data_IF_098952825384
#
_entry.id   IF_098952825384
#
_cell.length_a   1.000
_cell.length_b   1.000
_cell.length_c   1.000
_cell.angle_alpha   90.00
_cell.angle_beta   90.00
_cell.angle_gamma   90.00
#
_symmetry.space_group_name_H-M   'P 1'
#
loop_
_entity.id
_entity.type
_entity.pdbx_description
1 polymer ?
#
# COMPACT_ATOMS: atom_id res chain seq x y z
N UNK A 1 40.40 0.84 -5.63
CA UNK A 1 39.57 0.35 -6.92
C UNK A 1 38.35 -0.56 -6.00
N UNK A 2 37.16 0.35 -6.63
CA UNK A 2 35.73 -0.05 -5.77
C UNK A 2 35.96 -1.72 -6.20
N UNK A 3 35.51 -2.92 -5.44
CA UNK A 3 35.43 -4.34 -6.24
C UNK A 3 33.73 -4.09 -6.78
N UNK A 4 33.94 -4.50 -7.89
CA UNK A 4 32.87 -4.73 -8.80
C UNK A 4 31.37 -5.67 -7.68
N UNK A 5 30.90 -4.67 -7.60
CA UNK A 5 29.27 -4.77 -6.60
C UNK A 5 29.06 -6.19 -7.52
N UNK A 6 28.63 -7.38 -6.73
CA UNK A 6 28.17 -8.69 -7.38
C UNK A 6 26.81 -7.88 -8.24
N UNK A 7 26.78 -8.69 -9.25
CA UNK A 7 25.54 -8.24 -10.09
C UNK A 7 24.48 -8.83 -9.54
N UNK A 8 24.08 -9.78 -8.70
CA UNK A 8 23.27 -10.23 -8.10
C UNK A 8 22.85 -9.07 -6.90
N UNK A 9 24.00 -8.56 -5.75
CA UNK A 9 23.51 -7.54 -5.35
C UNK A 9 22.63 -6.41 -5.51
N UNK A 10 23.16 -6.03 -7.22
CA UNK A 10 22.36 -4.50 -8.03
C UNK A 10 21.46 -5.11 -8.14
N UNK A 11 20.71 -6.33 -8.43
CA UNK A 11 19.64 -7.04 -8.70
C UNK A 11 18.78 -6.71 -7.78
N UNK A 12 19.35 -7.83 -6.60
CA UNK A 12 18.07 -7.97 -5.46
C UNK A 12 17.76 -6.19 -4.50
N UNK A 13 18.91 -5.06 -4.66
CA UNK A 13 18.20 -3.89 -4.25
C UNK A 13 17.54 -2.79 -5.32
N UNK A 14 17.58 -3.19 -6.50
CA UNK A 14 16.77 -2.54 -7.49
C UNK A 14 14.71 -3.22 -7.30
N UNK A 15 15.34 -4.51 -7.46
CA UNK A 15 13.39 -5.36 -6.96
C UNK A 15 13.50 -4.92 -5.52
N UNK A 16 14.05 -4.70 -4.97
CA UNK A 16 13.72 -4.43 -3.29
C UNK A 16 12.98 -2.84 -2.90
N UNK A 17 14.16 -2.17 -3.61
CA UNK A 17 13.56 -1.02 -4.11
C UNK A 17 11.98 -0.20 -4.65
N UNK A 18 11.71 -1.46 -5.65
CA UNK A 18 10.80 -1.14 -6.69
C UNK A 18 9.55 -1.62 -5.61
N UNK A 19 9.78 -3.14 -4.84
CA UNK A 19 8.53 -3.45 -4.02
C UNK A 19 8.20 -2.38 -2.52
N UNK A 20 9.24 -1.63 -2.34
CA UNK A 20 9.03 -0.84 -1.02
C UNK A 20 8.30 0.40 -1.92
N UNK A 21 8.77 1.00 -2.87
CA UNK A 21 7.87 2.20 -3.52
C UNK A 21 6.55 1.70 -4.07
N UNK A 22 6.27 0.43 -4.58
CA UNK A 22 5.09 0.02 -4.80
C UNK A 22 4.39 -0.36 -3.74
N UNK A 23 4.55 -1.04 -2.49
CA UNK A 23 3.83 -0.86 -0.88
C UNK A 23 3.66 0.34 -0.43
N UNK A 24 4.86 1.58 -0.50
CA UNK A 24 4.23 2.67 0.28
C UNK A 24 3.31 3.45 -0.64
N UNK A 25 3.46 3.32 -2.25
CA UNK A 25 2.32 3.88 -2.93
C UNK A 25 1.14 3.15 -2.81
N UNK A 26 0.59 2.17 -2.80
CA UNK A 26 -0.17 1.77 -2.71
C UNK A 26 -0.96 1.80 -1.15
N UNK A 27 0.13 1.57 0.17
CA UNK A 27 0.08 1.72 1.09
C UNK A 27 -0.47 3.22 1.47
N UNK A 28 -0.10 3.92 1.21
CA UNK A 28 -0.74 5.71 0.94
C UNK A 28 -2.34 5.71 -0.25
N UNK A 29 -2.42 5.51 -0.72
CA UNK A 29 -3.57 5.19 -1.68
C UNK A 29 -4.79 4.50 -0.68
N UNK A 30 -4.53 3.49 -0.51
CA UNK A 30 -5.58 2.44 0.41
C UNK A 30 -5.78 3.37 1.66
N UNK A 31 -4.78 3.87 2.97
CA UNK A 31 -5.10 4.53 4.05
C UNK A 31 -5.80 6.07 3.05
N UNK A 32 -5.44 6.92 2.89
CA UNK A 32 -6.10 7.48 1.99
C UNK A 32 -7.74 7.37 1.35
N UNK A 33 -7.70 6.46 0.89
CA UNK A 33 -9.45 6.18 0.33
C UNK A 33 -10.08 5.36 1.51
N UNK A 34 -9.45 4.62 2.41
CA UNK A 34 -10.31 4.15 3.57
C UNK A 34 -10.71 4.84 4.64
N UNK A 35 -9.83 6.36 5.14
CA UNK A 35 -10.15 7.44 5.81
C UNK A 35 -11.39 8.12 5.38
N UNK A 36 -11.19 8.41 3.93
CA UNK A 36 -11.93 9.63 3.12
C UNK A 36 -13.98 8.48 3.67
N UNK A 37 -13.93 6.73 2.82
CA UNK A 37 -15.14 6.24 3.50
C UNK A 37 -15.78 6.17 4.56
N UNK A 38 -14.53 5.80 5.96
CA UNK A 38 -14.91 6.34 6.92
C UNK A 38 -15.42 7.22 7.25
N UNK A 39 -15.39 8.35 6.94
CA UNK A 39 -15.43 10.13 7.21
C UNK A 39 -16.86 9.86 6.87
N UNK A 40 -16.94 9.67 5.38
CA UNK A 40 -18.74 9.55 4.74
C UNK A 40 -19.77 8.76 4.93
N UNK A 41 -19.16 7.17 5.52
CA UNK A 41 -19.93 6.74 6.16
C UNK A 41 -20.64 7.07 7.68
N UNK A 42 -19.35 7.93 8.89
CA UNK A 42 -20.26 8.13 9.58
C UNK A 42 -20.77 9.65 9.63
N UNK A 43 -20.67 10.59 8.11
CA UNK A 43 -21.23 11.58 8.08
C UNK A 43 -23.08 11.25 7.44
N UNK A 44 -23.07 9.90 6.91
CA UNK A 44 -24.05 9.70 6.50
C UNK A 44 -24.82 8.99 7.23
N UNK A 45 -24.42 8.42 8.11
CA UNK A 45 -24.88 7.49 9.57
C UNK A 45 -25.70 8.70 10.48
N UNK A 46 -24.84 9.77 10.91
CA UNK A 46 -25.40 11.10 11.91
C UNK A 46 -26.07 11.61 11.31
N UNK A 47 -26.15 12.26 9.70
CA UNK A 47 -27.49 12.75 8.94
C UNK A 47 -28.73 12.01 8.67
N UNK A 48 -28.58 10.97 8.84
CA UNK A 48 -29.64 9.96 8.70
C UNK A 48 -30.37 9.79 10.34
N UNK A 49 -29.16 9.41 11.37
CA UNK A 49 -30.04 9.57 12.37
C UNK A 49 -30.48 10.75 13.16
N UNK A 50 -30.06 12.16 12.65
CA UNK A 50 -30.33 13.42 12.92
C UNK A 50 -31.65 13.74 12.08
N UNK A 51 -31.74 13.24 10.91
CA UNK A 51 -32.93 13.49 10.46
C UNK A 51 -34.16 12.51 10.84
N UNK A 52 -34.10 11.03 11.49
CA UNK A 52 -35.08 10.20 11.89
C UNK A 52 -35.69 11.15 13.66
N UNK A 53 -34.68 11.77 14.39
CA UNK A 53 -34.91 12.29 15.63
C UNK A 53 -35.89 13.69 15.45
N UNK A 54 -35.53 14.49 13.69
CA UNK A 54 -35.84 15.88 13.48
C UNK A 54 -37.43 15.21 12.91
N UNK A 55 -37.50 14.27 12.48
CA UNK A 55 -38.72 14.05 12.28
C UNK A 55 -39.91 13.35 13.38
N UNK A 56 -39.47 12.84 13.94
CA UNK A 56 -40.37 12.36 15.32
C UNK A 56 -40.38 13.78 15.64
N UNK A 57 -39.09 14.74 16.23
CA UNK A 57 -39.48 16.42 16.86
C UNK A 57 -40.53 17.08 16.30
N UNK A 58 -40.37 16.87 15.08
CA UNK A 58 -41.16 17.74 14.01
C UNK A 58 -43.04 16.87 14.36
N UNK A 59 -43.29 16.34 14.19
CA UNK A 59 -44.55 15.72 14.17
C UNK A 59 -45.02 15.81 16.02
N UNK A 60 -43.97 15.39 17.17
CA UNK A 60 -44.24 15.35 18.54
C UNK A 60 -44.88 17.30 18.36
N UNK A 61 -43.94 18.46 18.24
CA UNK A 61 -44.14 19.23 18.44
C UNK A 61 -45.33 20.08 17.47
N UNK A 62 -46.33 19.05 16.39
CA UNK A 62 -47.13 19.59 15.89
C UNK A 62 -48.47 19.39 16.78
N UNK A 63 -47.93 18.23 17.61
CA UNK A 63 -49.21 17.64 18.77
C UNK A 63 -49.38 18.57 19.75
N UNK A 64 -48.40 19.69 19.70
CA UNK A 64 -47.77 20.17 20.79
C UNK A 64 -47.44 19.87 22.27
N UNK A 65 -46.85 18.34 21.69
CA UNK A 65 -45.65 18.22 22.63
C UNK A 65 -44.60 19.28 23.15
N UNK A 66 -43.97 19.14 24.10
CA UNK A 66 -42.49 19.59 24.73
C UNK A 66 -41.20 18.63 24.23
N UNK A 67 -40.01 19.29 24.00
CA UNK A 67 -38.70 18.80 23.75
C UNK A 67 -38.30 18.27 25.09
N UNK A 68 -39.17 18.49 26.08
CA UNK A 68 -38.90 17.44 27.46
C UNK A 68 -39.43 16.23 28.12
N UNK A 69 -40.53 16.51 26.81
CA UNK A 69 -41.20 15.68 27.04
C UNK A 69 -40.87 14.00 27.49
N UNK A 70 -41.14 12.98 28.57
CA UNK A 70 -40.79 11.50 28.65
C UNK A 70 -40.99 10.65 26.98
N UNK A 71 -41.86 11.17 26.18
CA UNK A 71 -41.76 10.29 25.20
C UNK A 71 -40.81 10.42 24.57
N UNK A 72 -40.57 12.09 23.98
CA UNK A 72 -39.54 12.13 23.32
C UNK A 72 -38.15 11.98 23.45
N UNK A 73 -38.14 11.86 25.01
CA UNK A 73 -36.73 11.64 25.84
C UNK A 73 -36.67 10.47 25.90
N UNK A 74 -37.44 9.00 25.53
CA UNK A 74 -37.27 7.87 25.84
C UNK A 74 -37.28 7.55 24.01
N UNK A 75 -37.71 8.16 23.29
CA UNK A 75 -37.17 7.87 21.81
C UNK A 75 -35.55 8.27 21.49
N UNK A 76 -35.21 9.20 22.02
CA UNK A 76 -33.83 9.82 21.74
C UNK A 76 -33.09 8.71 22.00
N UNK A 77 -32.96 8.31 23.86
CA UNK A 77 -32.40 7.21 24.34
C UNK A 77 -32.67 6.05 23.68
N UNK A 78 -33.15 5.49 23.17
CA UNK A 78 -33.56 4.54 22.35
C UNK A 78 -32.79 4.20 21.04
N UNK A 79 -32.82 5.86 20.05
CA UNK A 79 -31.93 5.83 19.26
C UNK A 79 -30.41 5.85 19.61
N UNK A 80 -30.32 6.77 20.60
CA UNK A 80 -28.55 6.20 21.25
C UNK A 80 -28.16 5.05 21.50
N UNK A 81 -29.59 4.15 22.40
CA UNK A 81 -28.60 2.55 22.53
C UNK A 81 -28.68 2.08 21.20
N UNK A 82 -29.25 2.24 20.00
CA UNK A 82 -29.10 1.45 18.85
C UNK A 82 -27.99 1.88 17.72
N UNK A 83 -27.32 3.37 18.12
CA UNK A 83 -26.60 3.45 16.89
C UNK A 83 -25.15 4.15 17.79
N UNK A 84 -24.95 4.04 18.80
CA UNK A 84 -23.65 3.91 19.97
C UNK A 84 -23.67 5.68 19.56
N UNK A 85 -24.45 6.83 19.35
CA UNK A 85 -24.44 8.12 19.35
C UNK A 85 -24.64 8.84 20.29
N UNK A 86 -24.22 10.55 20.56
CA UNK A 86 -24.85 10.98 21.77
C UNK A 86 -25.48 12.12 20.57
N UNK A 87 -26.33 12.58 21.46
CA UNK A 87 -27.24 13.40 21.12
C UNK A 87 -27.30 14.11 22.02
N UNK A 88 -27.64 15.63 21.38
CA UNK A 88 -28.04 17.00 22.21
C UNK A 88 -29.04 17.50 21.82
N UNK A 89 -29.99 17.94 22.57
CA UNK A 89 -31.18 18.84 22.17
C UNK A 89 -30.97 20.27 22.94
N UNK A 90 -31.23 21.38 22.35
CA UNK A 90 -31.18 22.77 23.01
C UNK A 90 -32.44 23.30 22.58
N UNK A 91 -32.74 24.43 23.18
CA UNK A 91 -33.65 25.74 22.95
C UNK A 91 -33.19 26.36 21.76
N UNK A 92 -33.79 27.38 21.39
CA UNK A 92 -33.27 28.40 20.45
C UNK A 92 -32.35 29.51 21.07
N UNK A 93 -32.03 29.63 22.55
CA UNK A 93 -31.20 30.34 23.18
C UNK A 93 -29.86 29.33 23.24
N UNK A 94 -29.53 28.18 22.92
CA UNK A 94 -28.57 27.09 22.76
C UNK A 94 -28.79 26.29 23.98
N UNK A 95 -29.66 26.41 25.05
CA UNK A 95 -29.63 25.60 26.36
C UNK A 95 -29.69 24.51 26.13
N UNK A 96 -29.36 23.45 26.36
CA UNK A 96 -29.35 22.17 26.85
C UNK A 96 -30.56 21.59 27.15
N UNK A 97 -31.71 21.17 26.65
CA UNK A 97 -32.84 20.94 27.33
C UNK A 97 -33.05 19.33 27.42
N UNK A 98 -32.08 18.55 26.34
CA UNK A 98 -32.19 16.76 26.49
C UNK A 98 -31.03 16.41 25.92
N UNK A 99 -30.64 15.54 26.66
CA UNK A 99 -29.02 15.02 26.00
C UNK A 99 -28.96 13.15 26.94
N UNK A 100 -28.58 12.77 25.77
CA UNK A 100 -28.46 11.54 26.01
C UNK A 100 -27.04 10.45 24.98
N UNK A 101 -26.66 9.50 25.71
CA UNK A 101 -25.18 8.90 24.97
C UNK A 101 -23.72 8.86 26.09
N UNK A 102 -22.93 8.77 25.99
CA UNK A 102 -22.31 8.17 26.87
C UNK A 102 -20.86 9.28 26.74
N UNK A 103 -20.45 10.00 25.59
CA UNK A 103 -19.17 10.86 25.55
C UNK A 103 -19.71 12.28 25.67
N UNK A 104 -19.57 13.02 26.77
CA UNK A 104 -20.68 14.18 27.61
C UNK A 104 -19.70 13.92 28.85
N UNK A 105 -19.81 15.59 29.06
CA UNK A 105 -19.11 15.44 30.77
C UNK A 105 -20.10 15.80 31.41
N UNK A 106 -20.37 14.94 32.47
CA UNK A 106 -21.51 14.72 33.14
C UNK A 106 -21.53 15.82 34.40
N UNK A 107 -19.88 16.51 34.75
CA UNK A 107 -19.79 17.50 35.76
C UNK A 107 -20.59 18.59 35.18
N UNK A 108 -20.52 19.11 33.56
CA UNK A 108 -21.08 20.29 33.13
C UNK A 108 -22.96 20.61 33.30
N UNK A 109 -22.90 18.54 32.95
CA UNK A 109 -24.32 18.55 32.67
C UNK A 109 -25.18 18.65 34.59
N UNK A 110 -24.87 17.95 35.05
CA UNK A 110 -25.11 18.78 36.90
C UNK A 110 -24.87 20.05 37.68
N UNK A 111 -24.10 20.90 37.03
CA UNK A 111 -24.16 22.22 37.05
C UNK A 111 -25.42 23.02 36.68
N UNK A 112 -26.04 22.40 35.86
CA UNK A 112 -28.08 22.89 35.43
C UNK A 112 -27.65 23.96 34.22
N UNK A 113 -26.71 24.53 33.51
CA UNK A 113 -26.17 25.37 32.95
C UNK A 113 -25.63 24.97 31.42
N UNK A 114 -25.74 24.16 30.53
CA UNK A 114 -25.07 23.94 29.76
C UNK A 114 -25.46 24.39 28.40
N UNK A 115 -24.95 25.02 27.66
CA UNK A 115 -25.36 25.63 26.46
C UNK A 115 -24.46 25.50 25.34
N UNK A 116 -25.08 25.03 24.27
CA UNK A 116 -24.17 25.10 22.99
C UNK A 116 -23.45 26.44 22.55
N UNK A 117 -22.27 26.29 22.02
CA UNK A 117 -21.60 27.34 21.52
C UNK A 117 -22.29 28.45 20.68
N UNK A 118 -22.52 29.77 20.65
CA UNK A 118 -23.35 30.47 20.21
C UNK A 118 -22.97 30.57 18.22
N UNK A 119 -21.77 30.39 18.41
CA UNK A 119 -21.39 29.93 16.87
C UNK A 119 -22.06 29.30 16.14
N UNK A 120 -22.21 28.28 16.72
CA UNK A 120 -23.15 26.80 16.00
C UNK A 120 -24.77 26.85 16.29
N UNK A 121 -25.15 27.66 17.59
CA UNK A 121 -26.67 27.96 16.77
C UNK A 121 -26.93 29.47 16.30
N UNK A 122 -26.21 30.40 15.72
CA UNK A 122 -25.89 31.17 14.82
C UNK A 122 -25.81 30.53 13.67
N UNK A 123 -24.91 29.43 13.27
CA UNK A 123 -24.79 28.95 11.71
C UNK A 123 -26.48 28.53 11.65
N UNK A 124 -27.22 27.92 12.54
CA UNK A 124 -28.38 27.24 12.15
C UNK A 124 -29.52 28.28 12.12
N UNK A 125 -29.61 29.24 12.87
CA UNK A 125 -30.21 30.19 13.00
C UNK A 125 -29.98 30.93 11.41
N UNK A 126 -28.92 30.84 10.96
CA UNK A 126 -28.61 32.25 9.47
C UNK A 126 -29.23 30.25 7.85
N UNK A 127 -29.82 29.53 8.80
CA UNK A 127 -30.34 28.26 8.00
C UNK A 127 -29.19 27.67 6.78
N UNK A 128 -28.10 27.26 8.03
CA UNK A 128 -26.81 26.36 7.71
C UNK A 128 -27.01 25.17 8.75
N UNK A 129 -27.07 24.23 8.10
CA UNK A 129 -26.69 22.90 9.32
C UNK A 129 -25.03 22.93 9.14
N UNK A 130 -24.44 22.24 10.67
CA UNK A 130 -23.61 22.71 10.77
C UNK A 130 -22.82 20.76 10.87
N UNK A 131 -22.11 20.78 9.86
CA UNK A 131 -21.49 19.06 10.13
C UNK A 131 -19.85 19.33 9.94
N UNK A 132 -19.07 18.82 11.21
CA UNK A 132 -17.60 19.06 11.45
C UNK A 132 -17.62 18.42 12.89
N UNK A 133 -15.92 18.14 13.05
CA UNK A 133 -15.63 18.03 14.07
C UNK A 133 -15.14 19.17 15.48
N UNK A 134 -15.53 18.62 16.40
CA UNK A 134 -15.90 19.19 17.70
C UNK A 134 -15.81 19.03 18.76
N UNK A 135 -14.99 19.67 20.35
CA UNK A 135 -15.52 19.08 21.44
C UNK A 135 -16.73 20.02 22.18
N UNK A 136 -17.23 20.70 21.18
CA UNK A 136 -18.32 21.93 22.07
C UNK A 136 -17.60 22.71 23.26
N UNK A 137 -16.43 23.41 23.39
CA UNK A 137 -15.41 24.18 24.31
C UNK A 137 -15.92 23.17 25.56
N UNK A 138 -15.80 21.91 25.29
CA UNK A 138 -15.47 20.56 26.34
C UNK A 138 -16.68 19.96 26.93
N UNK A 139 -18.57 19.99 26.24
CA UNK A 139 -18.96 19.51 26.49
C UNK A 139 -18.68 17.93 26.38
N UNK A 140 -18.42 17.81 25.01
CA UNK A 140 -18.05 16.30 24.47
C UNK A 140 -16.45 15.85 25.54
N UNK A 141 -16.20 14.97 25.88
CA UNK A 141 -14.92 14.86 26.41
C UNK A 141 -14.07 14.40 25.96
N UNK A 142 -14.16 13.81 24.35
CA UNK A 142 -13.34 13.48 23.14
C UNK A 142 -13.85 14.34 21.90
N UNK A 143 -13.24 14.64 20.97
CA UNK A 143 -13.76 15.03 19.79
C UNK A 143 -14.36 14.46 19.06
N UNK A 144 -15.46 14.87 18.74
CA UNK A 144 -16.92 13.56 17.99
C UNK A 144 -17.04 14.61 16.46
N UNK A 145 -17.43 14.23 15.79
CA UNK A 145 -17.95 14.42 14.21
C UNK A 145 -19.31 14.54 15.02
N UNK A 146 -19.92 15.48 14.63
CA UNK A 146 -21.69 16.03 14.95
C UNK A 146 -22.01 16.98 14.03
N UNK A 147 -23.47 16.53 13.59
CA UNK A 147 -23.84 16.86 12.87
C UNK A 147 -25.70 17.78 13.24
N UNK A 148 -26.03 18.77 12.76
CA UNK A 148 -26.87 19.55 13.41
C UNK A 148 -28.22 19.82 12.62
N UNK A 149 -28.94 19.65 13.12
CA UNK A 149 -30.39 19.90 12.43
C UNK A 149 -31.48 21.28 13.25
N UNK A 150 -32.50 21.75 12.73
CA UNK A 150 -33.11 22.37 13.08
C UNK A 150 -34.32 21.67 13.32
N UNK A 151 -35.04 22.08 14.84
CA UNK A 151 -36.49 21.62 15.21
C UNK A 151 -37.32 22.54 14.90
N UNK A 152 -39.02 22.00 14.04
CA UNK A 152 -39.75 23.20 13.90
C UNK A 152 -40.69 22.31 14.02
N UNK A 153 -42.38 22.70 14.54
CA UNK A 153 -43.35 22.01 14.18
C UNK A 153 -43.30 21.60 12.58
N UNK A 154 -44.83 21.18 11.99
CA UNK A 154 -44.94 21.02 10.85
C UNK A 154 -46.53 22.06 10.71
N UNK A 155 -46.13 22.58 9.66
CA UNK A 155 -47.06 23.74 9.27
C UNK A 155 -47.75 22.88 7.30
N UNK A 156 -49.03 23.04 7.35
CA UNK A 156 -49.65 23.20 6.08
C UNK A 156 -49.56 24.50 5.29
N UNK A 157 -48.48 24.00 4.15
CA UNK A 157 -48.32 25.28 3.03
C UNK A 157 -49.78 25.28 2.85
N UNK A 158 -49.91 26.83 2.46
CA UNK A 158 -51.80 26.97 1.84
C UNK A 158 -51.29 26.92 0.13
N UNK A 159 -50.77 26.85 -0.41
CA UNK A 159 -50.94 27.05 -2.11
C UNK A 159 -50.86 25.03 -2.25
N UNK A 160 -49.70 23.88 -1.50
CA UNK A 160 -49.39 22.82 -1.80
C UNK A 160 -50.60 22.10 -1.17
N UNK A 161 -51.27 22.15 0.21
CA UNK A 161 -51.80 21.84 1.02
C UNK A 161 -51.11 20.79 2.20
N UNK A 162 -49.62 20.22 1.39
CA UNK A 162 -48.93 19.64 2.52
C UNK A 162 -48.28 20.25 3.76
N UNK A 163 -47.91 19.47 4.36
CA UNK A 163 -46.72 19.18 5.73
C UNK A 163 -45.91 19.72 5.45
N UNK A 164 -45.25 20.87 5.86
CA UNK A 164 -44.01 21.24 5.42
C UNK A 164 -43.05 21.90 6.93
N UNK A 165 -42.14 22.20 7.11
CA UNK A 165 -41.49 22.23 8.52
C UNK A 165 -41.57 23.74 8.52
N UNK A 166 -42.03 24.23 9.80
CA UNK A 166 -42.56 26.09 9.79
C UNK A 166 -41.16 26.12 9.83
N UNK A 167 -40.97 27.56 9.57
CA UNK A 167 -39.66 28.76 9.21
C UNK A 167 -39.38 29.07 10.88
N UNK A 168 -40.06 28.94 11.70
CA UNK A 168 -39.91 29.39 13.26
C UNK A 168 -39.24 27.89 13.61
N UNK A 169 -37.60 28.00 14.17
CA UNK A 169 -37.58 27.46 14.90
C UNK A 169 -38.08 27.00 16.60
N UNK A 170 -37.94 25.96 17.04
CA UNK A 170 -38.29 25.36 18.50
C UNK A 170 -37.22 25.25 19.13
N UNK A 171 -36.08 24.82 18.75
CA UNK A 171 -35.14 23.98 18.74
C UNK A 171 -34.07 23.45 17.89
N UNK A 172 -32.82 23.28 18.34
CA UNK A 172 -31.68 22.14 17.90
C UNK A 172 -31.57 21.43 18.80
N UNK A 173 -30.87 20.37 17.04
CA UNK A 173 -30.69 19.20 17.39
C UNK A 173 -28.92 19.06 16.93
N UNK A 174 -28.14 18.11 17.75
CA UNK A 174 -27.17 18.03 17.62
C UNK A 174 -26.39 16.56 17.83
N UNK A 175 -26.16 15.48 16.70
CA UNK A 175 -26.00 14.48 16.95
C UNK A 175 -24.95 13.92 16.80
N UNK A 176 -23.88 13.48 17.15
CA UNK A 176 -22.37 13.28 17.70
C UNK A 176 -22.09 11.56 17.73
N UNK A 177 -20.81 11.29 17.31
CA UNK A 177 -20.69 10.69 17.01
C UNK A 177 -18.77 10.47 17.34
N UNK A 178 -18.06 9.99 18.67
CA UNK A 178 -16.74 9.51 18.96
C UNK A 178 -16.00 9.49 17.47
N UNK A 179 -15.25 10.48 18.06
CA UNK A 179 -14.04 10.15 16.60
C UNK A 179 -13.06 9.05 17.12
N UNK A 180 -12.60 8.41 18.43
CA UNK A 180 -11.93 7.59 18.62
C UNK A 180 -12.07 6.06 18.35
N UNK A 181 -13.64 5.88 17.61
CA UNK A 181 -13.81 5.02 16.68
C UNK A 181 -13.29 4.83 15.73
N UNK A 182 -13.35 5.86 15.06
CA UNK A 182 -12.65 6.17 13.59
C UNK A 182 -10.91 5.76 13.77
N UNK A 183 -10.55 5.92 14.97
CA UNK A 183 -8.94 5.88 15.20
C UNK A 183 -8.77 4.70 15.80
N UNK A 184 -9.40 3.67 16.17
CA UNK A 184 -9.23 2.44 16.81
C UNK A 184 -9.79 1.41 15.30
N UNK A 185 -10.17 1.55 14.32
CA UNK A 185 -10.89 1.61 13.08
C UNK A 185 -9.49 1.84 12.00
N UNK A 186 -8.98 2.68 12.24
CA UNK A 186 -7.55 3.11 11.45
C UNK A 186 -6.49 2.33 11.72
N UNK A 187 -6.60 1.91 12.88
CA UNK A 187 -4.98 1.41 13.96
C UNK A 187 -5.73 0.20 13.68
N UNK A 188 -5.92 -0.77 13.48
CA UNK A 188 -6.88 -2.08 13.12
C UNK A 188 -6.20 -2.11 11.83
N UNK A 189 -6.64 -1.69 10.81
CA UNK A 189 -6.35 -1.69 9.48
C UNK A 189 -5.04 -1.44 8.96
N UNK A 190 -4.61 -0.46 9.74
CA UNK A 190 -3.24 -0.21 9.71
C UNK A 190 -2.23 -1.61 9.93
N UNK A 191 -2.83 -1.91 11.38
CA UNK A 191 -1.52 -3.30 11.66
C UNK A 191 -2.20 -4.35 10.69
N UNK A 192 -3.39 -4.61 10.32
CA UNK A 192 -3.51 -5.83 8.91
C UNK A 192 -2.43 -5.47 7.88
N UNK A 193 -2.80 -4.32 7.47
CA UNK A 193 -1.60 -3.83 6.42
C UNK A 193 -0.08 -4.10 6.76
N UNK A 194 -0.03 -4.19 7.79
CA UNK A 194 1.37 -4.02 7.94
C UNK A 194 1.96 -5.10 8.35
N UNK A 195 0.90 -6.25 8.70
CA UNK A 195 1.38 -7.74 8.46
C UNK A 195 1.27 -8.07 7.34
N UNK A 196 0.30 -8.35 6.44
CA UNK A 196 0.26 -8.24 5.37
C UNK A 196 1.47 -8.14 4.28
N UNK A 197 1.90 -6.76 4.46
CA UNK A 197 3.28 -5.95 4.11
C UNK A 197 4.16 -6.46 3.96
N UNK A 198 4.63 -7.58 5.37
CA UNK A 198 5.75 -7.74 6.00
C UNK A 198 6.01 -9.50 5.50
N UNK A 199 4.58 -9.85 5.35
CA UNK A 199 4.80 -11.02 4.77
C UNK A 199 4.77 -11.42 3.32
N UNK A 200 4.38 -10.42 2.15
CA UNK A 200 4.32 -10.22 0.87
C UNK A 200 5.96 -10.07 0.88
N UNK A 201 6.87 -9.09 1.32
CA UNK A 201 8.29 -8.50 1.35
C UNK A 201 8.99 -9.82 1.64
N UNK A 202 8.38 -10.71 2.70
CA UNK A 202 9.34 -11.77 3.03
C UNK A 202 9.13 -13.07 1.77
N UNK A 203 8.19 -13.20 1.57
CA UNK A 203 7.81 -14.33 0.32
C UNK A 203 8.71 -13.85 -1.00
N UNK A 204 8.46 -12.15 -1.27
CA UNK A 204 8.98 -11.59 -2.42
C UNK A 204 10.62 -11.68 -2.30
N UNK A 205 11.09 -12.01 -0.97
CA UNK A 205 12.81 -11.52 -1.18
C UNK A 205 13.00 -13.07 -1.08
N UNK A 206 12.26 -14.12 -0.71
CA UNK A 206 12.30 -16.01 -0.50
C UNK A 206 12.59 -16.07 -2.35
N UNK A 207 11.69 -16.08 -2.63
CA UNK A 207 11.67 -15.99 -4.75
C UNK A 207 12.51 -15.59 -5.36
N UNK A 208 12.74 -13.73 -4.88
CA UNK A 208 13.77 -13.17 -5.70
C UNK A 208 15.19 -13.94 -5.66
N UNK A 209 15.56 -14.43 -4.33
CA UNK A 209 16.88 -14.94 -4.03
C UNK A 209 17.10 -16.33 -5.05
N UNK A 210 15.98 -17.05 -4.68
CA UNK A 210 16.14 -18.08 -5.33
C UNK A 210 15.95 -18.09 -7.10
N UNK A 211 15.29 -17.01 -8.09
CA UNK A 211 15.54 -16.92 -9.42
C UNK A 211 16.74 -16.08 -9.75
N UNK A 212 17.17 -15.28 -8.87
CA UNK A 212 18.70 -14.55 -9.07
C UNK A 212 19.70 -15.86 -8.66
N UNK A 213 20.01 -16.47 -7.94
CA UNK A 213 20.61 -17.72 -7.82
C UNK A 213 20.20 -18.56 -8.96
N UNK A 214 19.69 -18.86 -10.00
CA UNK A 214 19.08 -19.35 -10.62
C UNK A 214 19.66 -19.12 -12.16
N UNK A 215 19.79 -17.91 -12.12
CA UNK A 215 20.14 -17.04 -13.12
C UNK A 215 21.51 -16.97 -13.02
N UNK A 216 21.93 -16.49 -12.32
CA UNK A 216 23.60 -15.31 -12.06
C UNK A 216 24.82 -16.73 -11.69
N UNK A 217 23.96 -17.48 -11.04
CA UNK A 217 25.52 -18.82 -11.00
C UNK A 217 25.91 -19.54 -11.97
N UNK A 218 25.02 -20.06 -13.11
CA UNK A 218 24.97 -20.70 -14.61
C UNK A 218 26.40 -19.41 -15.09
N UNK A 219 25.63 -17.66 -15.13
CA UNK A 219 26.73 -17.09 -15.63
C UNK A 219 27.86 -16.43 -15.56
N UNK A 220 27.95 -17.07 -13.80
CA UNK A 220 29.35 -17.05 -13.35
C UNK A 220 30.21 -18.23 -13.83
N UNK A 221 29.69 -19.20 -13.73
CA UNK A 221 30.28 -20.52 -14.46
C UNK A 221 30.94 -20.54 -15.80
N UNK A 222 29.49 -20.13 -16.53
CA UNK A 222 30.45 -19.67 -17.94
C UNK A 222 31.25 -18.94 -18.26
N UNK A 223 31.35 -17.82 -17.35
CA UNK A 223 32.21 -16.76 -17.53
C UNK A 223 33.57 -17.33 -16.74
N UNK A 224 33.92 -18.46 -16.12
CA UNK A 224 35.01 -18.75 -15.29
C UNK A 224 35.11 -20.12 -16.17
N UNK A 225 34.40 -21.03 -16.93
CA UNK A 225 35.11 -21.49 -18.00
C UNK A 225 35.40 -21.25 -19.36
N UNK A 226 35.02 -19.90 -19.55
CA UNK A 226 35.14 -18.90 -20.91
C UNK A 226 37.20 -18.30 -20.31
N UNK A 227 36.73 -18.07 -18.94
CA UNK A 227 39.03 -17.77 -18.32
C UNK A 227 39.54 -18.72 -18.66
N UNK A 228 39.28 -20.06 -18.20
CA UNK A 228 39.55 -21.19 -18.19
C UNK A 228 40.61 -21.74 -19.61
N UNK A 229 39.47 -21.24 -20.65
CA UNK A 229 39.94 -21.73 -21.97
C UNK A 229 41.07 -21.23 -22.72
N UNK A 230 40.75 -19.62 -21.93
CA UNK A 230 41.28 -18.66 -23.04
C UNK A 230 42.81 -18.86 -22.20
N UNK A 231 42.90 -19.59 -21.12
CA UNK A 231 44.76 -19.54 -20.52
C UNK A 231 44.78 -20.87 -21.27
N UNK A 232 44.51 -21.62 -22.06
CA UNK A 232 44.68 -22.55 -22.97
C UNK A 232 44.46 -23.95 -22.59
N UNK A 233 43.17 -24.48 -21.14
CA UNK A 233 43.00 -25.58 -21.63
C UNK A 233 41.90 -25.74 -22.18
N UNK A 234 41.74 -26.12 -23.16
CA UNK A 234 40.75 -26.30 -24.89
C UNK A 234 39.58 -27.37 -24.37
N UNK A 235 40.53 -28.21 -23.54
CA UNK A 235 39.65 -29.39 -22.95
C UNK A 235 38.08 -29.18 -22.22
N UNK A 236 38.20 -28.30 -21.93
CA UNK A 236 37.66 -27.46 -21.16
C UNK A 236 35.45 -27.51 -21.82
N UNK A 237 34.78 -28.38 -20.79
CA UNK A 237 33.25 -28.15 -21.66
C UNK A 237 32.15 -27.87 -20.56
N UNK A 238 31.15 -27.57 -20.63
CA UNK A 238 29.87 -26.86 -19.67
C UNK A 238 29.03 -28.02 -20.04
N UNK A 239 29.05 -29.04 -18.74
CA UNK A 239 28.40 -30.32 -18.95
C UNK A 239 27.18 -29.69 -17.86
N UNK A 240 27.11 -28.95 -16.79
CA UNK A 240 26.35 -28.82 -15.86
C UNK A 240 24.81 -28.04 -16.41
N UNK A 241 24.54 -27.63 -17.50
CA UNK A 241 23.43 -26.98 -17.98
C UNK A 241 22.93 -27.75 -19.49
N UNK A 242 23.36 -28.59 -19.66
CA UNK A 242 23.27 -29.54 -21.14
C UNK A 242 22.05 -29.87 -20.88
N UNK A 243 21.00 -30.15 -19.72
CA UNK A 243 19.67 -30.70 -20.08
C UNK A 243 18.52 -29.01 -19.95
N UNK A 244 19.08 -28.10 -19.83
CA UNK A 244 18.24 -26.75 -19.79
C UNK A 244 17.93 -26.69 -20.70
N UNK A 245 16.24 -26.57 -21.24
CA UNK A 245 15.55 -25.92 -22.09
C UNK A 245 15.32 -24.40 -22.43
N UNK A 246 16.32 -23.71 -21.88
CA UNK A 246 15.84 -22.51 -21.63
C UNK A 246 17.57 -21.60 -22.42
N UNK A 247 17.42 -20.27 -22.39
CA UNK A 247 18.55 -19.05 -23.25
C UNK A 247 20.06 -19.87 -22.64
N UNK A 248 20.08 -20.21 -21.17
CA UNK A 248 21.05 -20.30 -20.20
C UNK A 248 21.29 -21.60 -20.93
N UNK A 249 20.99 -22.92 -21.46
CA UNK A 249 21.05 -24.04 -21.94
C UNK A 249 21.58 -23.72 -23.46
N UNK A 250 21.22 -22.79 -24.09
CA UNK A 250 21.36 -22.59 -25.21
C UNK A 250 22.46 -21.75 -25.34
N UNK A 251 22.92 -21.19 -24.62
CA UNK A 251 24.04 -20.42 -24.12
C UNK A 251 25.12 -21.41 -23.87
N UNK A 252 25.29 -22.31 -23.24
CA UNK A 252 26.17 -23.59 -23.20
C UNK A 252 26.55 -24.54 -24.06
N UNK A 253 25.33 -24.85 -25.01
CA UNK A 253 25.94 -25.26 -26.38
C UNK A 253 26.36 -24.61 -27.19
N UNK A 254 26.12 -23.48 -27.26
CA UNK A 254 27.15 -22.59 -28.43
C UNK A 254 28.38 -22.14 -27.68
N UNK A 255 28.58 -22.19 -26.46
CA UNK A 255 30.10 -21.89 -26.02
C UNK A 255 30.72 -22.97 -26.29
N UNK A 256 29.97 -24.91 -26.10
CA UNK A 256 30.66 -25.64 -25.97
C UNK A 256 31.00 -26.36 -27.92
N UNK A 257 30.24 -25.60 -29.11
CA UNK A 257 30.65 -25.45 -30.22
C UNK A 257 31.35 -24.95 -30.50
N UNK A 258 31.63 -23.34 -29.54
CA UNK A 258 32.74 -22.76 -30.08
C UNK A 258 34.10 -23.48 -29.90
N UNK A 259 34.22 -24.16 -27.87
CA UNK A 259 35.28 -24.68 -28.17
C UNK A 259 35.84 -25.91 -28.75
N UNK A 260 34.51 -26.77 -29.44
CA UNK A 260 35.01 -27.51 -29.85
C UNK A 260 35.48 -27.42 -31.43
N UNK A 261 34.86 -26.02 -32.20
CA UNK A 261 35.73 -25.69 -33.20
C UNK A 261 37.33 -25.63 -33.52
N UNK A 262 37.75 -24.50 -31.95
CA UNK A 262 38.58 -23.96 -31.54
C UNK A 262 39.47 -24.76 -31.58
N UNK A 263 39.65 -26.18 -30.76
CA UNK A 263 40.21 -27.45 -30.11
C UNK A 263 40.71 -27.71 -31.35
N UNK A 264 39.83 -28.14 -32.13
CA UNK A 264 39.68 -28.92 -34.05
C UNK A 264 40.83 -28.02 -34.39
N UNK A 265 40.96 -26.82 -34.92
CA UNK A 265 41.52 -25.73 -35.30
C UNK A 265 42.96 -26.01 -35.00
N UNK A 266 43.25 -26.04 -33.57
CA UNK A 266 44.63 -25.70 -32.66
C UNK A 266 45.21 -27.35 -33.25
N UNK A 267 44.36 -28.59 -33.21
CA UNK A 267 45.18 -29.89 -33.27
C UNK A 267 45.45 -29.60 -34.73
N UNK A 268 44.59 -29.68 -35.75
CA UNK A 268 45.25 -29.40 -37.42
C UNK A 268 46.20 -28.55 -37.93
N UNK A 269 46.49 -26.95 -36.52
CA UNK A 269 47.70 -26.38 -36.67
C UNK A 269 48.94 -27.22 -36.45
N UNK A 270 48.60 -28.01 -35.32
CA UNK A 270 49.77 -28.46 -34.63
C UNK A 270 50.27 -29.64 -35.19
N UNK A 271 49.41 -30.44 -36.25
CA UNK A 271 49.87 -31.34 -36.90
C UNK A 271 50.43 -31.05 -38.59
N UNK A 272 50.03 -30.11 -38.86
CA UNK A 272 50.45 -28.74 -39.40
C UNK A 272 52.02 -28.79 -39.36
N UNK A 273 51.90 -27.57 -38.28
CA UNK A 273 53.60 -27.69 -38.07
C UNK A 273 54.00 -28.75 -37.53
N UNK A 274 53.93 -29.74 -37.05
CA UNK A 274 54.41 -31.37 -37.11
C UNK A 274 54.86 -32.06 -38.22
N UNK A 275 53.83 -31.75 -39.40
CA UNK A 275 54.56 -32.31 -40.90
C UNK A 275 55.47 -31.77 -41.15
N UNK A 276 54.82 -30.13 -41.34
CA UNK A 276 56.21 -29.72 -42.05
C UNK A 276 57.53 -29.55 -41.15
N UNK A 277 57.56 -29.20 -40.26
CA UNK A 277 59.12 -29.78 -39.47
C UNK A 277 60.07 -31.29 -40.04
N UNK A 278 58.50 -32.68 -40.18
CA UNK A 278 59.16 -33.96 -40.38
C UNK A 278 59.63 -33.22 -41.83
N UNK A 279 58.56 -32.86 -42.93
CA UNK A 279 59.22 -32.73 -44.45
C UNK A 279 60.38 -32.04 -44.53
N UNK A 280 60.51 -31.03 -44.04
CA UNK A 280 61.85 -30.21 -43.25
C UNK A 280 63.11 -30.60 -43.18
N UNK A 281 62.90 -31.32 -41.96
CA UNK A 281 63.75 -32.17 -41.41
C UNK A 281 65.11 -33.15 -42.49
N UNK A 282 63.96 -33.63 -43.32
CA UNK A 282 64.82 -34.95 -44.55
C UNK A 282 65.78 -34.09 -45.13
N UNK A 283 65.17 -33.02 -46.09
CA UNK A 283 66.11 -32.30 -46.74
C UNK A 283 67.27 -31.57 -46.18
N UNK A 284 66.96 -31.03 -45.21
CA UNK A 284 68.00 -30.34 -44.17
C UNK A 284 69.15 -31.60 -44.09
N UNK A 285 68.92 -32.58 -43.30
CA UNK A 285 69.86 -33.58 -43.24
C UNK A 285 70.74 -34.27 -44.56
N UNK A 286 69.69 -34.26 -45.77
CA UNK A 286 70.21 -34.30 -46.90
C UNK A 286 71.87 -33.07 -46.84
N UNK A 287 71.24 -31.98 -46.95
CA UNK A 287 71.73 -31.08 -47.12
C UNK A 287 73.37 -30.80 -46.28
N UNK A 288 72.73 -31.09 -44.65
CA UNK A 288 73.96 -30.73 -44.00
C UNK A 288 74.92 -32.17 -44.58
N UNK A 289 74.73 -32.97 -44.75
CA UNK A 289 75.52 -34.80 -44.90
C UNK A 289 76.30 -34.14 -46.35
N UNK A 290 75.78 -33.74 -47.00
CA UNK A 290 76.54 -32.72 -48.02
C UNK A 290 77.62 -32.22 -47.97
N UNK A 291 77.26 -31.29 -47.05
CA UNK A 291 78.01 -30.27 -46.71
C UNK A 291 78.97 -30.30 -45.75
N UNK A 292 78.85 -31.28 -45.05
CA UNK A 292 79.83 -31.99 -43.77
C UNK A 292 80.98 -32.87 -45.10
N UNK A 293 80.57 -33.56 -45.91
CA UNK A 293 81.09 -34.62 -46.68
C UNK A 293 82.07 -33.67 -48.09
N UNK A 294 81.53 -32.53 -47.91
CA UNK A 294 82.17 -31.09 -49.03
C UNK A 294 83.23 -30.64 -48.00
N UNK A 295 83.47 -30.49 -46.75
CA UNK A 295 84.48 -30.56 -45.54
C UNK A 295 85.53 -30.94 -45.60
N UNK A 296 84.44 -32.40 -45.13
CA UNK A 296 85.87 -33.21 -44.59
C UNK A 296 86.38 -33.96 -46.01
N UNK A 297 86.20 -33.41 -47.31
CA UNK A 297 87.04 -33.79 -48.46
C UNK A 297 86.79 -35.39 -48.87
N UNK A 298 85.49 -35.81 -48.72
CA UNK A 298 85.01 -37.17 -48.86
C UNK A 298 84.25 -37.26 -50.08
N UNK A 299 83.49 -35.85 -50.75
CA UNK A 299 83.15 -36.11 -52.04
C UNK A 299 83.59 -34.79 -52.78
#
# INVERSE_FOLDING_TARGET
>A
MAQPKSMYLRQVTVMLGLIILCMTLLGAGFFSLSYRYQLQEIQSTLDRNAGFISDYASVALTEGSSLTDKDFVNYIQSVVLLTDTTVLVCNTEGMVVCAAGTNWNQELLTSGEVSIPAWATNQLLSGRSYSGMTTFDGIFNTRCYVTSEVLSPLVRDQNTGELVSSNVPTGFLFVANDATSVMEFLQHTFQLFFITAIAVLLITLIICSFTVQKMVDPLKSMCSFAHRFARGEVDVRITDYKNRNDEIGELAAAFNAMADSLAQAEQKRSEFVANVSHELKTPMTTIAGFADGILDGTI
#
